data_IF_138407819299
#
_entry.id   IF_138407819299
#
_cell.length_a   1.000
_cell.length_b   1.000
_cell.length_c   1.000
_cell.angle_alpha   90.00
_cell.angle_beta   90.00
_cell.angle_gamma   90.00
#
_symmetry.space_group_name_H-M   'P 1'
#
loop_
_entity.id
_entity.type
_entity.pdbx_description
1 polymer ?
#
# COMPACT_ATOMS: atom_id res chain seq x y z
N UNK A 1 -3.22 -18.15 1.64
CA UNK A 1 -4.41 -17.41 0.76
C UNK A 1 -4.45 -16.03 1.71
N UNK A 2 -4.20 -15.77 2.97
CA UNK A 2 -4.44 -14.84 3.45
C UNK A 2 -3.13 -14.18 2.97
N UNK A 3 -2.13 -14.36 3.20
CA UNK A 3 -0.57 -13.76 2.35
C UNK A 3 -0.96 -13.36 1.51
N UNK A 4 -1.14 -14.40 0.25
CA UNK A 4 -1.39 -13.74 -1.49
C UNK A 4 -2.36 -12.81 -1.61
N UNK A 5 -3.39 -12.98 -0.53
CA UNK A 5 -4.28 -11.14 -0.65
C UNK A 5 -3.58 -9.93 -0.10
N UNK A 6 -2.41 -10.37 0.59
CA UNK A 6 -2.06 -9.08 1.69
C UNK A 6 -0.81 -8.83 0.54
N UNK A 7 -0.24 -9.75 -0.40
CA UNK A 7 0.82 -9.10 -1.57
C UNK A 7 0.01 -8.61 -2.45
N UNK A 8 -1.15 -8.86 -2.92
CA UNK A 8 -1.62 -8.79 -4.00
C UNK A 8 -2.14 -6.65 -3.64
N UNK A 9 -2.71 -6.89 -2.62
CA UNK A 9 -3.01 -4.90 -1.86
C UNK A 9 -2.08 -4.34 -1.73
N UNK A 10 -0.80 -4.89 -1.31
CA UNK A 10 0.29 -4.37 -1.35
C UNK A 10 0.99 -3.81 -2.50
N UNK A 11 0.96 -4.79 -3.60
CA UNK A 11 1.50 -4.52 -5.13
C UNK A 11 0.16 -3.37 -5.71
N UNK A 12 -0.87 -3.79 -5.48
CA UNK A 12 -1.73 -2.62 -6.33
C UNK A 12 -1.70 -1.24 -5.23
N UNK A 13 -1.46 -0.92 -4.25
CA UNK A 13 -0.75 0.09 -3.63
C UNK A 13 0.11 0.97 -4.26
N UNK A 14 1.24 -0.13 -4.45
CA UNK A 14 2.73 0.77 -4.74
C UNK A 14 2.47 0.70 -6.16
N UNK A 15 1.89 0.49 -6.80
CA UNK A 15 1.40 0.46 -8.36
C UNK A 15 0.52 1.89 -8.13
N UNK A 16 -0.05 2.18 -7.26
CA UNK A 16 -1.07 3.62 -7.48
C UNK A 16 -0.10 4.61 -6.87
N UNK A 17 0.80 4.41 -5.80
CA UNK A 17 2.01 5.50 -5.78
C UNK A 17 2.57 6.08 -6.46
N UNK A 18 3.37 4.70 -7.45
CA UNK A 18 3.84 5.22 -8.79
C UNK A 18 3.38 6.12 -9.97
N UNK A 19 1.84 5.21 -10.16
CA UNK A 19 1.37 6.12 -11.26
C UNK A 19 0.68 7.22 -11.28
N UNK A 20 0.27 7.46 -10.53
CA UNK A 20 -0.76 8.79 -9.93
C UNK A 20 -0.28 9.45 -8.06
N UNK A 21 -0.82 10.68 -7.90
CA UNK A 21 -0.68 11.49 -7.28
C UNK A 21 -1.86 11.47 -5.86
N UNK A 22 -2.16 10.39 -6.09
CA UNK A 22 -3.22 9.90 -5.16
C UNK A 22 -2.46 10.39 -3.45
N UNK A 23 -3.09 10.65 -2.62
CA UNK A 23 -3.01 10.95 -1.11
C UNK A 23 -2.78 9.13 -0.56
N UNK A 24 -2.04 9.39 0.70
CA UNK A 24 -1.74 7.92 0.98
C UNK A 24 -3.23 7.18 1.34
N UNK A 25 -4.23 7.98 1.75
CA UNK A 25 -5.34 7.14 2.47
C UNK A 25 -6.12 6.77 1.13
N UNK A 26 -6.08 7.55 0.00
CA UNK A 26 -6.54 7.23 -1.20
C UNK A 26 -6.14 6.26 -1.98
N UNK A 27 -5.33 6.17 -1.66
CA UNK A 27 -4.43 5.02 -1.99
C UNK A 27 -4.47 3.45 -0.87
N UNK A 28 -4.59 3.50 0.10
CA UNK A 28 -4.75 2.32 1.14
C UNK A 28 -6.66 1.93 0.80
N UNK A 29 -7.65 2.94 0.69
CA UNK A 29 -9.18 2.68 0.26
C UNK A 29 -9.16 1.97 -1.01
N UNK A 30 -8.31 2.23 -2.17
CA UNK A 30 -8.03 1.84 -3.36
C UNK A 30 -7.58 0.42 -3.58
N UNK A 31 -6.70 0.20 -2.53
CA UNK A 31 -5.86 -0.83 -2.45
C UNK A 31 -6.57 -1.89 -1.52
N UNK A 32 -7.45 -1.71 -0.89
CA UNK A 32 -8.47 -2.42 -0.03
C UNK A 32 -7.90 -2.57 1.28
N UNK A 33 -6.94 -1.58 1.21
CA UNK A 33 -5.91 -1.30 2.96
C UNK A 33 -6.63 -0.70 4.00
N UNK A 34 -8.09 -0.13 3.92
CA UNK A 34 -8.38 0.32 4.87
C UNK A 34 -7.72 1.96 5.65
N UNK A 35 -6.67 2.14 5.25
CA UNK A 35 -6.66 3.52 5.81
C UNK A 35 -5.20 3.49 5.56
N UNK A 36 -4.46 4.50 5.75
CA UNK A 36 -3.11 5.29 5.81
C UNK A 36 -2.21 4.32 6.67
N UNK A 37 -2.88 4.22 7.80
CA UNK A 37 -2.66 3.23 9.03
C UNK A 37 -1.66 2.46 8.66
N UNK A 38 -3.17 1.61 8.52
CA UNK A 38 -2.73 -0.03 7.61
C UNK A 38 -1.78 -0.07 6.78
N UNK A 39 -1.97 1.40 5.42
CA UNK A 39 -0.87 0.85 4.48
C UNK A 39 0.63 1.21 4.91
N UNK A 40 0.95 2.04 5.85
CA UNK A 40 1.89 1.97 6.29
C UNK A 40 2.50 0.74 6.91
N UNK A 41 1.97 0.08 7.89
CA UNK A 41 2.14 -1.05 8.63
C UNK A 41 2.19 -2.01 7.87
N UNK A 42 1.61 -2.25 6.64
CA UNK A 42 1.70 -3.60 5.76
C UNK A 42 2.84 -3.29 4.79
N UNK A 43 3.19 -2.03 4.32
CA UNK A 43 4.17 -1.87 3.90
C UNK A 43 5.56 -1.96 3.87
N UNK A 44 5.68 -1.40 5.86
CA UNK A 44 7.21 -1.83 6.64
C UNK A 44 7.12 -3.16 6.54
N UNK A 45 6.42 -4.29 6.54
CA UNK A 45 6.14 -5.71 6.97
C UNK A 45 6.43 -6.37 5.68
N UNK A 46 6.34 -6.05 4.42
CA UNK A 46 6.02 -6.76 3.19
C UNK A 46 7.15 -6.49 2.80
N UNK A 47 7.33 -4.90 2.44
CA UNK A 47 8.50 -4.46 1.31
C UNK A 47 9.79 -3.47 2.49
N UNK A 48 9.63 -3.70 3.59
CA UNK A 48 10.31 -2.62 4.51
C UNK A 48 10.57 -1.59 4.74
N UNK A 49 9.83 -1.20 3.86
CA UNK A 49 9.77 0.33 3.37
C UNK A 49 8.82 1.19 3.70
N UNK A 50 8.75 2.58 3.80
CA UNK A 50 7.65 2.92 4.64
C UNK A 50 6.54 3.91 2.86
N UNK A 51 5.06 4.32 2.15
CA UNK A 51 4.76 4.02 1.36
C UNK A 51 5.40 5.33 0.86
N UNK A 52 5.67 6.23 1.47
CA UNK A 52 6.44 7.65 1.28
C UNK A 52 8.07 7.48 0.48
N UNK A 53 8.70 6.37 0.39
CA UNK A 53 9.57 5.86 -0.07
C UNK A 53 9.55 5.51 -1.11
N UNK A 54 8.58 5.88 -1.97
CA UNK A 54 8.03 5.44 -3.39
C UNK A 54 7.45 6.43 -4.18
N UNK A 55 7.66 7.59 -3.53
CA UNK A 55 7.29 9.05 -4.68
C UNK A 55 8.74 10.01 -3.88
#
# INVERSE_FOLDING_TARGET
>A
VAAALRAARVQRARQLLLDTDLPLDAVARAAGLGGERQLRMVFAKVLARPPSSFR
#
